data_IF_498768259595
#
_entry.id   IF_498768259595
#
_cell.length_a   1.000
_cell.length_b   1.000
_cell.length_c   1.000
_cell.angle_alpha   90.00
_cell.angle_beta   90.00
_cell.angle_gamma   90.00
#
_symmetry.space_group_name_H-M   'P 1'
#
loop_
_entity.id
_entity.type
_entity.pdbx_description
1 polymer ?
#
# COMPACT_ATOMS: atom_id res chain seq x y z
N UNK A 1 8.72 15.09 20.64
CA UNK A 1 7.48 15.86 21.13
C UNK A 1 6.23 15.14 20.71
N UNK A 2 5.06 15.37 20.81
CA UNK A 2 3.76 14.66 21.06
C UNK A 2 2.76 14.85 20.02
N UNK A 3 2.13 13.78 18.89
CA UNK A 3 1.54 13.90 18.20
C UNK A 3 0.36 15.15 18.48
N UNK A 4 -0.17 15.82 17.56
CA UNK A 4 -1.59 16.91 17.72
C UNK A 4 -2.51 16.70 16.52
N UNK A 5 -3.71 17.22 17.14
CA UNK A 5 -4.61 16.78 15.98
C UNK A 5 -5.19 17.98 15.20
N UNK A 6 -4.88 18.64 14.29
CA UNK A 6 -5.38 19.95 13.93
C UNK A 6 -7.10 19.70 13.82
N UNK A 7 -7.60 20.50 14.70
CA UNK A 7 -9.24 20.67 15.16
C UNK A 7 -10.43 20.73 13.92
N UNK A 8 -9.64 21.50 12.19
CA UNK A 8 -10.50 21.63 11.52
C UNK A 8 -10.89 20.71 10.50
N UNK A 9 -9.71 19.93 10.29
CA UNK A 9 -9.30 18.78 9.45
C UNK A 9 -9.72 17.70 9.87
N UNK A 10 -8.93 17.80 11.39
CA UNK A 10 -9.53 15.99 11.77
C UNK A 10 -7.96 14.90 11.56
N UNK A 11 -6.89 16.02 10.75
CA UNK A 11 -5.48 15.58 10.32
C UNK A 11 -4.64 15.33 12.09
N UNK A 12 -3.67 13.94 11.66
CA UNK A 12 -3.10 14.25 13.06
C UNK A 12 -1.56 15.08 12.51
N UNK A 13 -0.78 15.77 12.88
CA UNK A 13 0.47 16.43 12.79
C UNK A 13 1.38 15.67 13.56
N UNK A 14 2.33 14.76 13.17
CA UNK A 14 3.21 14.21 13.87
C UNK A 14 4.51 15.02 13.53
N UNK A 15 4.82 15.23 14.78
CA UNK A 15 6.36 16.54 15.18
C UNK A 15 7.42 15.65 14.00
N UNK A 16 8.48 16.32 13.75
CA UNK A 16 9.74 15.53 12.78
C UNK A 16 10.23 14.59 13.59
N UNK A 17 10.55 13.72 13.06
CA UNK A 17 11.32 12.31 13.95
C UNK A 17 10.61 11.91 14.54
N UNK A 18 9.55 12.21 14.66
CA UNK A 18 8.49 11.37 15.95
C UNK A 18 8.49 9.71 15.70
N UNK A 19 9.07 9.26 16.92
CA UNK A 19 9.09 7.82 16.83
C UNK A 19 8.25 7.14 18.15
N UNK A 20 7.20 6.37 17.42
CA UNK A 20 6.30 5.35 19.02
C UNK A 20 6.97 4.72 19.47
N UNK A 21 6.38 5.07 20.46
CA UNK A 21 7.13 4.19 22.10
C UNK A 21 5.89 3.19 22.51
N UNK A 22 5.23 2.62 22.03
CA UNK A 22 4.45 1.42 21.93
C UNK A 22 3.12 1.88 22.72
N UNK A 23 2.79 3.44 23.00
CA UNK A 23 1.72 3.80 24.28
C UNK A 23 0.85 4.85 23.18
N UNK A 24 -0.72 4.35 23.09
CA UNK A 24 -1.63 4.81 22.74
C UNK A 24 -1.32 6.89 23.95
N UNK A 25 -2.01 7.64 22.74
CA UNK A 25 -2.66 8.60 23.52
C UNK A 25 -3.84 8.66 24.34
N UNK A 26 -4.87 9.62 24.71
CA UNK A 26 -5.54 9.95 25.22
C UNK A 26 -6.41 10.10 23.77
N UNK A 27 -7.96 9.30 23.74
CA UNK A 27 -9.05 9.19 22.97
C UNK A 27 -8.80 10.60 22.31
N UNK A 28 -8.93 11.23 20.74
CA UNK A 28 -9.66 12.72 20.27
C UNK A 28 -9.99 12.35 19.04
N UNK A 29 -11.21 13.53 18.97
CA UNK A 29 -11.66 12.88 17.68
C UNK A 29 -10.43 13.17 16.12
N UNK A 30 -10.22 12.40 15.08
CA UNK A 30 -9.72 12.56 14.38
C UNK A 30 -10.37 11.99 13.24
N UNK A 31 -9.67 12.59 11.92
CA UNK A 31 -10.14 11.95 10.46
C UNK A 31 -9.28 10.88 9.38
N UNK A 32 -8.42 9.97 10.45
CA UNK A 32 -7.19 9.37 9.83
C UNK A 32 -8.25 7.79 10.36
N UNK A 33 -7.94 7.09 9.30
CA UNK A 33 -8.45 6.03 8.64
C UNK A 33 -7.82 4.85 9.76
N UNK A 34 -6.55 5.08 9.44
CA UNK A 34 -5.64 3.76 10.47
C UNK A 34 -6.31 3.86 11.77
N UNK A 35 -6.27 4.72 12.45
CA UNK A 35 -6.60 5.12 14.16
C UNK A 35 -8.27 4.85 14.35
N UNK A 36 -9.22 5.46 13.09
CA UNK A 36 -10.67 5.04 13.22
C UNK A 36 -10.83 3.25 13.24
N UNK A 37 -10.13 3.00 12.19
CA UNK A 37 -9.89 1.18 12.70
C UNK A 37 -9.56 0.93 13.27
N UNK A 38 -8.27 1.38 14.20
CA UNK A 38 -7.72 0.82 15.38
C UNK A 38 -8.79 1.09 16.56
N UNK A 39 -9.65 2.49 16.59
CA UNK A 39 -10.88 2.36 17.26
C UNK A 39 -11.82 1.27 17.32
N UNK A 40 -12.33 0.73 16.27
CA UNK A 40 -12.91 0.04 15.60
C UNK A 40 -12.73 -1.30 16.07
N UNK A 41 -11.85 -1.75 16.26
CA UNK A 41 -11.45 -3.28 16.50
C UNK A 41 -10.94 -2.95 18.28
N UNK A 42 -11.01 -2.31 18.96
CA UNK A 42 -10.63 -2.46 20.11
C UNK A 42 -11.76 -1.62 21.10
N UNK A 43 -12.73 -0.96 20.57
CA UNK A 43 -13.69 -0.43 21.50
C UNK A 43 -15.02 -1.45 21.62
N UNK A 44 -15.01 -2.25 23.16
CA UNK A 44 -16.01 -2.89 23.25
C UNK A 44 -17.56 -2.80 23.23
N UNK A 45 -17.83 -1.07 22.52
CA UNK A 45 -19.23 -0.38 22.97
C UNK A 45 -20.07 -0.57 21.42
N UNK A 46 -18.86 -0.62 20.49
CA UNK A 46 -19.77 -0.44 19.15
C UNK A 46 -19.03 -1.01 18.25
N UNK A 47 -17.49 -1.56 18.69
CA UNK A 47 -16.42 -2.55 17.59
C UNK A 47 -16.46 -3.88 18.37
N UNK A 48 -15.02 -4.06 18.38
CA UNK A 48 -14.91 -5.78 18.42
C UNK A 48 -14.08 -6.20 19.72
N UNK A 49 -13.75 -4.87 20.43
CA UNK A 49 -12.99 -4.77 21.77
C UNK A 49 -13.10 -6.21 22.74
N UNK A 50 -14.30 -6.67 22.67
CA UNK A 50 -14.36 -8.15 23.07
C UNK A 50 -14.12 -9.02 23.02
N UNK A 51 -13.05 -8.79 21.43
CA UNK A 51 -12.49 -10.45 21.00
C UNK A 51 -11.28 -10.03 20.62
N UNK A 52 -10.95 -8.90 20.24
CA UNK A 52 -9.51 -8.37 20.14
C UNK A 52 -9.15 -7.46 21.34
N UNK A 53 -8.05 -7.68 21.68
CA UNK A 53 -7.08 -6.88 23.09
C UNK A 53 -5.82 -6.22 22.38
N UNK A 54 -5.58 -5.14 22.25
CA UNK A 54 -4.16 -4.53 22.34
C UNK A 54 -3.55 -5.27 21.77
N UNK A 55 -3.14 -6.51 22.99
CA UNK A 55 -2.42 -7.30 22.70
C UNK A 55 -2.15 -8.35 21.51
N UNK A 56 -3.73 -8.17 20.91
CA UNK A 56 -3.66 -8.67 19.59
C UNK A 56 -3.68 -7.53 18.42
N UNK A 57 -2.77 -6.67 18.42
CA UNK A 57 -2.67 -5.72 17.50
C UNK A 57 -1.50 -5.13 17.25
N UNK A 58 -0.49 -5.07 15.64
CA UNK A 58 0.69 -4.21 15.71
C UNK A 58 0.57 -3.01 15.83
N UNK A 59 0.38 -2.19 16.78
CA UNK A 59 0.42 -1.11 16.91
C UNK A 59 1.24 -0.20 15.85
N UNK A 60 2.29 -0.35 15.95
CA UNK A 60 3.28 -0.39 14.89
C UNK A 60 2.90 0.04 13.65
N UNK A 61 1.98 -1.16 12.81
CA UNK A 61 1.99 -0.67 11.85
C UNK A 61 0.81 0.05 11.38
N UNK A 62 -0.30 0.15 12.28
CA UNK A 62 -1.59 1.52 12.19
C UNK A 62 -0.43 2.53 12.61
N UNK A 63 0.30 2.86 13.17
CA UNK A 63 1.12 4.12 13.36
C UNK A 63 1.98 4.50 12.20
N UNK A 64 2.32 3.39 11.61
CA UNK A 64 2.91 4.06 10.45
C UNK A 64 2.45 3.90 9.36
N UNK A 65 0.86 3.34 9.09
CA UNK A 65 -0.12 3.66 7.99
C UNK A 65 -1.00 5.20 8.89
N UNK A 66 -1.02 5.39 10.24
CA UNK A 66 -1.46 6.71 9.76
C UNK A 66 -0.99 8.00 9.75
N UNK A 67 0.98 7.31 9.63
CA UNK A 67 2.00 8.73 9.59
C UNK A 67 1.60 9.11 7.92
N UNK A 68 1.41 8.03 7.16
CA UNK A 68 1.28 8.07 6.04
C UNK A 68 -0.28 8.69 5.35
N UNK A 69 -0.74 7.79 6.10
CA UNK A 69 -2.62 8.76 5.71
C UNK A 69 -2.48 10.27 5.97
N UNK A 70 -2.01 10.76 7.16
CA UNK A 70 -1.67 12.09 7.67
C UNK A 70 -0.59 12.90 6.80
N UNK A 71 -0.14 12.52 6.17
CA UNK A 71 1.03 13.51 5.50
C UNK A 71 0.28 14.62 3.91
N UNK A 72 1.05 15.28 4.01
CA UNK A 72 0.35 16.63 3.48
C UNK A 72 0.71 16.34 1.89
N UNK A 73 -0.60 15.99 0.88
CA UNK A 73 -0.54 15.72 -0.66
C UNK A 73 -0.54 17.07 -1.21
N UNK A 74 -0.54 17.25 -2.36
CA UNK A 74 -1.43 18.19 -3.45
C UNK A 74 -2.97 17.23 -3.79
N UNK A 75 -3.83 18.36 -3.42
CA UNK A 75 -4.94 17.82 -3.70
C UNK A 75 -5.87 17.98 -5.25
N UNK A 76 -4.41 18.38 -6.32
CA UNK A 76 -4.85 18.67 -7.56
C UNK A 76 -5.30 19.58 -8.04
N UNK A 77 -5.92 20.79 -6.64
CA UNK A 77 -6.53 22.34 -7.44
C UNK A 77 -5.73 23.35 -6.83
N UNK A 78 -4.86 23.26 -6.27
CA UNK A 78 -3.79 24.34 -6.08
C UNK A 78 -3.43 24.14 -4.09
N UNK A 79 -4.39 23.07 -3.39
CA UNK A 79 -4.25 23.22 -2.11
C UNK A 79 -3.23 21.74 -1.62
N UNK A 80 -3.20 21.85 -0.26
CA UNK A 80 -3.25 20.47 0.29
C UNK A 80 -3.83 20.25 1.37
N UNK A 81 -4.53 18.69 1.09
CA UNK A 81 -4.73 17.79 2.20
C UNK A 81 -4.08 17.06 2.88
N UNK A 82 -4.64 16.18 3.49
CA UNK A 82 -4.09 14.73 4.22
C UNK A 82 -4.45 13.55 3.28
N UNK A 83 -3.34 12.81 2.67
CA UNK A 83 -3.02 11.84 1.46
C UNK A 83 -5.12 11.08 2.30
N UNK A 84 -4.65 10.31 3.28
CA UNK A 84 -6.36 9.91 3.27
C UNK A 84 -6.92 10.50 4.38
N UNK A 85 -8.10 10.58 4.23
CA UNK A 85 -9.11 10.96 5.40
C UNK A 85 -10.63 10.10 5.21
N UNK A 86 -11.01 10.20 6.63
CA UNK A 86 -12.29 9.00 6.73
C UNK A 86 -13.09 9.91 7.32
N UNK A 87 -14.70 9.99 6.76
CA UNK A 87 -15.60 10.66 7.33
C UNK A 87 -16.35 10.30 6.83
N UNK A 88 -17.63 9.58 7.85
CA UNK A 88 -18.98 8.39 7.99
C UNK A 88 -19.52 8.69 9.12
N UNK A 89 -20.83 8.29 8.67
CA UNK A 89 -21.87 7.96 9.67
C UNK A 89 -21.99 6.58 9.64
N UNK A 90 -22.40 5.71 10.30
CA UNK A 90 -22.70 4.56 10.16
C UNK A 90 -23.74 4.20 10.92
N UNK A 91 -25.10 4.22 10.42
CA UNK A 91 -26.09 3.83 10.82
C UNK A 91 -26.63 2.64 10.82
N UNK A 92 -26.34 1.82 10.43
CA UNK A 92 -27.19 0.51 10.28
C UNK A 92 -26.37 -0.95 10.93
N UNK A 93 -26.90 -1.88 11.09
CA UNK A 93 -25.86 -2.83 11.02
C UNK A 93 -25.28 -3.39 10.11
N UNK A 94 -23.88 -3.33 10.07
CA UNK A 94 -23.37 -4.04 8.52
C UNK A 94 -22.36 -4.79 9.16
N UNK A 95 -21.80 -6.28 8.25
CA UNK A 95 -21.33 -7.03 8.26
C UNK A 95 -19.78 -6.60 8.82
N UNK A 96 -19.10 -6.98 10.12
CA UNK A 96 -17.96 -6.86 10.45
C UNK A 96 -16.85 -6.75 9.15
N UNK A 97 -16.37 -8.00 8.95
CA UNK A 97 -15.70 -8.31 8.05
C UNK A 97 -15.52 -7.03 6.70
N UNK A 98 -16.68 -6.68 5.87
CA UNK A 98 -17.06 -5.66 4.96
C UNK A 98 -16.44 -4.61 5.22
N UNK A 99 -17.40 -4.08 6.70
CA UNK A 99 -17.01 -2.84 7.24
C UNK A 99 -15.65 -2.42 7.66
N UNK A 100 -14.76 -3.89 8.08
CA UNK A 100 -13.03 -3.69 8.37
C UNK A 100 -12.52 -2.96 7.32
N UNK A 101 -12.85 -4.08 6.21
CA UNK A 101 -12.20 -4.09 4.34
C UNK A 101 -12.03 -2.49 3.84
N UNK A 102 -13.45 -2.17 4.03
CA UNK A 102 -13.89 -0.84 3.28
C UNK A 102 -13.06 -0.05 4.12
N UNK A 103 -12.95 0.27 5.64
CA UNK A 103 -12.25 1.28 6.08
C UNK A 103 -10.57 1.00 5.84
N UNK A 104 -10.01 -0.04 5.82
CA UNK A 104 -9.26 -0.36 5.33
C UNK A 104 -8.01 -0.10 4.00
N UNK A 105 -9.64 -0.03 3.39
CA UNK A 105 -9.60 0.37 1.38
C UNK A 105 -9.24 1.60 1.30
N UNK A 106 -9.69 2.85 2.24
CA UNK A 106 -9.89 4.17 2.05
C UNK A 106 -8.59 4.53 2.20
N UNK A 107 -7.33 3.97 2.90
CA UNK A 107 -6.02 4.23 2.85
C UNK A 107 -5.04 2.90 2.39
N UNK A 108 -5.64 2.09 1.23
CA UNK A 108 -5.45 1.25 0.34
C UNK A 108 -4.86 0.27 1.42
N UNK A 109 -5.06 -0.18 2.91
CA UNK A 109 -4.34 -1.20 3.07
C UNK A 109 -5.11 -2.80 3.22
N UNK A 110 -4.57 -3.54 3.75
CA UNK A 110 -5.42 -4.65 4.30
C UNK A 110 -5.28 -5.41 5.48
N UNK A 111 -6.23 -5.82 5.83
CA UNK A 111 -5.68 -5.99 7.49
C UNK A 111 -5.48 -7.81 7.58
N UNK A 112 -4.05 -7.95 7.26
CA UNK A 112 -3.43 -9.20 8.10
C UNK A 112 -3.71 -10.13 9.43
N UNK A 113 -4.42 -10.89 9.36
CA UNK A 113 -3.81 -12.06 10.81
C UNK A 113 -2.87 -12.73 10.78
N UNK A 114 -1.84 -12.45 11.48
CA UNK A 114 -0.44 -13.29 11.22
C UNK A 114 -0.09 -13.62 12.54
N UNK A 115 0.41 -14.32 13.17
CA UNK A 115 1.49 -14.52 14.42
C UNK A 115 0.91 -14.15 15.65
N UNK A 116 -0.81 -14.53 15.74
CA UNK A 116 -1.98 -14.30 16.64
C UNK A 116 -2.13 -12.62 16.78
N UNK A 117 -1.67 -11.80 15.94
CA UNK A 117 -1.98 -10.35 16.06
C UNK A 117 -2.36 -10.18 14.64
N UNK A 118 -3.38 -8.82 14.69
CA UNK A 118 -3.92 -8.31 13.27
C UNK A 118 -2.81 -6.78 13.02
N UNK A 119 -2.10 -7.16 11.87
CA UNK A 119 -0.84 -6.38 11.16
C UNK A 119 -1.95 -5.85 9.89
N UNK A 120 -1.67 -4.26 9.64
CA UNK A 120 -1.89 -3.71 8.56
C UNK A 120 -0.99 -3.75 7.28
N UNK A 121 -0.93 -3.98 6.32
CA UNK A 121 -0.23 -4.01 5.34
C UNK A 121 -0.69 -2.38 4.21
N UNK A 122 0.37 -1.87 3.65
CA UNK A 122 -0.12 -0.83 3.31
C UNK A 122 0.33 -0.96 1.54
N UNK A 123 -0.79 -0.63 0.78
CA UNK A 123 0.20 -0.53 -0.49
C UNK A 123 0.69 1.04 -0.71
N UNK A 124 2.19 1.32 -0.65
CA UNK A 124 2.87 1.98 -0.56
C UNK A 124 4.39 1.88 -1.58
N UNK A 125 4.69 2.54 -1.95
CA UNK A 125 6.47 2.61 -2.55
C UNK A 125 6.95 2.43 -1.26
N UNK A 126 8.08 1.43 -1.25
CA UNK A 126 8.66 0.50 -0.21
C UNK A 126 9.51 -0.09 -0.80
N UNK A 127 10.79 -0.06 0.20
CA UNK A 127 12.09 -0.76 -0.35
C UNK A 127 11.62 -2.42 -0.33
N UNK A 128 11.87 -3.45 -1.19
CA UNK A 128 11.76 -4.66 -1.69
C UNK A 128 12.64 -5.41 -0.57
N UNK A 129 11.55 -5.97 0.57
CA UNK A 129 12.01 -6.66 1.07
C UNK A 129 12.58 -8.49 1.31
N UNK A 130 12.85 -8.80 -0.21
CA UNK A 130 13.69 -9.86 -0.02
C UNK A 130 13.73 -10.06 -1.98
N UNK A 131 14.58 -10.80 -2.39
CA UNK A 131 14.81 -10.66 -3.31
C UNK A 131 14.49 -12.43 -3.86
N UNK A 132 13.94 -13.08 -4.99
CA UNK A 132 13.84 -13.86 -5.58
C UNK A 132 14.10 -14.00 -6.86
N UNK A 133 14.98 -15.22 -7.11
CA UNK A 133 15.64 -15.96 -8.31
C UNK A 133 15.47 -17.47 -8.53
N UNK A 134 15.94 -17.59 -9.58
CA UNK A 134 16.12 -19.17 -9.88
C UNK A 134 16.87 -20.04 -8.89
N UNK A 135 17.74 -19.01 -7.84
CA UNK A 135 18.26 -19.53 -7.00
C UNK A 135 17.59 -20.55 -5.43
N UNK A 136 16.76 -19.51 -5.66
CA UNK A 136 16.01 -19.72 -4.10
C UNK A 136 14.66 -19.88 -4.41
N UNK A 137 13.87 -20.46 -5.68
CA UNK A 137 12.64 -21.21 -5.79
C UNK A 137 13.00 -22.03 -6.28
N UNK A 138 11.75 -22.94 -6.20
CA UNK A 138 11.63 -24.43 -6.89
C UNK A 138 12.08 -24.82 -7.84
N UNK A 139 12.11 -25.58 -8.56
CA UNK A 139 12.24 -26.23 -10.12
C UNK A 139 11.10 -25.84 -11.12
N UNK A 140 10.38 -25.66 -10.50
CA UNK A 140 9.31 -25.07 -11.77
C UNK A 140 9.50 -23.79 -11.90
N UNK A 141 10.64 -22.73 -11.35
CA UNK A 141 10.70 -21.15 -11.67
C UNK A 141 9.21 -20.39 -11.34
N UNK A 142 9.80 -19.88 -12.43
CA UNK A 142 8.47 -18.25 -12.21
C UNK A 142 7.62 -18.65 -13.33
N UNK A 143 6.02 -18.47 -13.03
CA UNK A 143 4.96 -18.30 -14.08
C UNK A 143 4.29 -17.35 -13.87
N UNK A 144 4.30 -16.96 -15.13
CA UNK A 144 3.38 -15.48 -15.55
C UNK A 144 1.64 -15.49 -15.70
N UNK A 145 0.83 -14.85 -15.44
CA UNK A 145 -0.16 -14.57 -16.18
C UNK A 145 -0.67 -13.29 -16.13
N UNK A 146 -1.22 -13.19 -17.49
CA UNK A 146 -1.21 -11.57 -17.26
C UNK A 146 -3.05 -11.20 -17.59
N UNK A 147 -3.32 -9.90 -16.83
CA UNK A 147 -4.79 -9.19 -17.22
C UNK A 147 -5.21 -9.38 -18.45
N UNK A 148 -6.65 -9.60 -18.94
CA UNK A 148 -7.02 -8.81 -19.70
C UNK A 148 -7.08 -7.87 -20.33
N UNK A 149 -7.05 -7.33 -21.62
CA UNK A 149 -6.81 -5.87 -22.15
C UNK A 149 -8.43 -5.40 -21.48
N UNK A 150 -9.71 -6.88 -22.46
CA UNK A 150 -10.74 -6.06 -21.59
C UNK A 150 -11.32 -5.32 -19.98
N UNK A 151 -10.43 -5.52 -19.03
CA UNK A 151 -10.45 -5.32 -17.80
C UNK A 151 -9.78 -4.21 -17.78
N UNK A 152 -9.08 -3.25 -18.67
CA UNK A 152 -8.31 -1.80 -18.49
C UNK A 152 -9.20 -1.34 -18.58
N UNK A 153 -9.93 -0.29 -17.88
CA UNK A 153 -10.64 0.93 -17.93
C UNK A 153 -10.00 1.96 -18.29
N UNK A 154 -10.16 2.99 -19.08
CA UNK A 154 -9.69 4.03 -19.71
C UNK A 154 -10.10 5.52 -18.13
N UNK A 155 -11.03 5.33 -18.31
CA UNK A 155 -12.37 6.85 -17.43
C UNK A 155 -12.68 5.82 -16.08
N UNK A 156 -12.66 6.40 -14.89
CA UNK A 156 -13.07 6.27 -13.55
C UNK A 156 -13.79 7.73 -13.30
N UNK A 157 -14.73 7.04 -13.15
CA UNK A 157 -15.80 7.57 -12.44
C UNK A 157 -16.20 7.61 -10.83
N UNK A 158 -15.60 8.37 -9.94
CA UNK A 158 -15.53 8.15 -8.78
C UNK A 158 -16.59 8.97 -8.27
N UNK A 159 -17.72 8.72 -7.15
CA UNK A 159 -18.75 8.94 -6.52
C UNK A 159 -17.78 9.48 -5.65
N UNK A 160 -18.34 10.69 -4.83
CA UNK A 160 -17.63 11.03 -3.30
C UNK A 160 -18.96 11.83 -2.64
N UNK A 161 -18.71 12.00 -0.91
CA UNK A 161 -19.65 12.88 -0.56
C UNK A 161 -19.03 14.32 -0.23
N UNK A 162 -19.40 15.24 -0.98
CA UNK A 162 -19.23 16.68 -1.09
C UNK A 162 -19.66 17.82 -0.16
N UNK A 163 -18.84 18.02 1.03
CA UNK A 163 -19.37 18.65 2.10
C UNK A 163 -19.90 19.97 2.19
N UNK A 164 -19.70 20.45 1.33
CA UNK A 164 -19.76 22.17 0.56
C UNK A 164 -21.40 21.89 0.23
N UNK A 165 -21.42 20.74 -0.60
CA UNK A 165 -23.39 20.97 -0.87
C UNK A 165 -24.47 20.37 -0.44
N UNK A 166 -23.39 19.13 0.20
CA UNK A 166 -23.79 18.14 1.25
C UNK A 166 -24.88 16.94 0.62
N UNK A 167 -24.30 16.67 -0.46
CA UNK A 167 -24.54 16.14 -1.98
C UNK A 167 -23.07 14.74 -2.47
N UNK A 168 -24.45 13.83 -2.83
CA UNK A 168 -22.96 13.07 -3.69
C UNK A 168 -22.54 13.67 -4.79
N UNK A 169 -21.21 14.35 -5.23
CA UNK A 169 -20.71 14.74 -5.85
C UNK A 169 -19.48 13.29 -6.83
N UNK A 170 -19.18 13.63 -8.46
CA UNK A 170 -18.69 13.16 -9.17
C UNK A 170 -17.13 13.14 -9.66
N UNK A 171 -16.41 12.65 -9.35
CA UNK A 171 -15.10 13.17 -10.01
C UNK A 171 -14.53 12.15 -11.70
N UNK A 172 -14.36 12.61 -12.49
CA UNK A 172 -13.77 11.79 -13.22
C UNK A 172 -12.72 11.95 -13.93
N UNK A 173 -11.76 11.03 -13.43
CA UNK A 173 -10.13 10.81 -13.69
C UNK A 173 -10.51 10.14 -15.10
N UNK A 174 -9.43 10.27 -16.18
CA UNK A 174 -9.17 9.92 -17.72
C UNK A 174 -7.48 9.32 -17.86
N UNK A 175 -7.57 8.26 -18.53
CA UNK A 175 -6.40 8.12 -19.10
C UNK A 175 -6.21 8.58 -20.68
N UNK A 176 -5.73 9.61 -21.30
CA UNK A 176 -6.33 10.09 -22.46
C UNK A 176 -4.97 8.63 -23.46
N UNK A 177 -4.13 8.42 -22.63
CA UNK A 177 -3.32 8.18 -23.40
C UNK A 177 -3.62 6.56 -23.65
N UNK A 178 -4.23 5.84 -22.62
CA UNK A 178 -4.51 4.26 -23.11
C UNK A 178 -6.65 4.49 -23.76
N UNK A 179 -7.04 5.73 -23.28
CA UNK A 179 -7.68 6.00 -24.52
C UNK A 179 -7.88 5.72 -25.73
N UNK A 180 -6.62 6.90 -26.36
CA UNK A 180 -6.21 6.86 -28.11
C UNK A 180 -5.91 5.43 -28.37
N UNK A 181 -5.73 3.92 -27.11
CA UNK A 181 -5.16 2.51 -27.64
C UNK A 181 -6.67 2.22 -27.89
N UNK A 182 -7.25 1.94 -26.70
CA UNK A 182 -8.34 1.25 -26.55
C UNK A 182 -9.09 1.69 -26.57
N UNK A 183 -9.58 2.49 -26.87
CA UNK A 183 -11.55 3.96 -26.62
C UNK A 183 -11.42 3.96 -25.24
N UNK A 184 -12.73 4.47 -25.37
CA UNK A 184 -13.42 4.69 -24.01
C UNK A 184 -14.06 3.72 -23.22
N UNK A 185 -13.11 3.24 -21.75
CA UNK A 185 -13.93 2.59 -21.31
C UNK A 185 -14.26 2.71 -19.88
N UNK A 186 -15.57 2.88 -19.25
CA UNK A 186 -16.11 3.54 -18.11
C UNK A 186 -16.21 2.39 -17.15
N UNK A 187 -15.63 3.36 -15.63
CA UNK A 187 -15.89 2.26 -14.81
C UNK A 187 -16.53 3.12 -13.67
N UNK A 188 -17.69 3.39 -13.08
CA UNK A 188 -17.89 3.68 -12.06
C UNK A 188 -17.79 3.19 -10.42
N UNK A 189 -17.18 3.90 -9.51
CA UNK A 189 -16.63 3.38 -8.02
C UNK A 189 -16.90 4.39 -6.63
N UNK A 190 -17.38 4.13 -5.96
CA UNK A 190 -18.26 4.49 -4.99
C UNK A 190 -16.83 4.41 -3.93
N UNK A 191 -16.39 6.16 -3.63
CA UNK A 191 -15.41 6.41 -2.63
C UNK A 191 -15.93 6.03 -1.31
N UNK A 192 -16.18 5.05 -0.24
CA UNK A 192 -15.74 4.91 0.74
C UNK A 192 -15.65 6.02 1.65
N UNK A 193 -16.58 6.73 2.60
CA UNK A 193 -16.09 7.62 3.45
C UNK A 193 -15.07 8.61 3.25
N UNK A 194 -15.10 9.28 2.00
CA UNK A 194 -14.15 9.98 1.19
C UNK A 194 -15.51 11.23 1.12
N UNK A 195 -14.32 12.57 1.66
CA UNK A 195 -15.61 13.75 1.85
C UNK A 195 -14.76 14.90 0.92
N UNK A 196 -13.63 14.60 0.28
CA UNK A 196 -12.52 15.50 -0.36
C UNK A 196 -12.51 15.29 -1.64
N UNK A 197 -12.73 16.25 -2.31
CA UNK A 197 -12.79 15.75 -4.32
C UNK A 197 -11.45 15.62 -4.40
N UNK A 198 -10.48 15.77 -3.88
CA UNK A 198 -8.84 15.34 -4.47
C UNK A 198 -8.08 14.16 -4.29
N UNK A 199 -9.36 13.99 -2.93
CA UNK A 199 -8.92 12.35 -2.48
C UNK A 199 -9.76 10.99 -3.49
N UNK A 200 -10.77 11.64 -4.06
CA UNK A 200 -11.36 11.20 -4.97
C UNK A 200 -10.64 10.81 -6.35
N UNK A 201 -10.39 12.01 -6.63
CA UNK A 201 -9.62 11.97 -7.97
C UNK A 201 -8.08 11.30 -7.85
N UNK A 202 -7.92 10.87 -6.82
CA UNK A 202 -6.40 10.58 -6.57
C UNK A 202 -6.54 8.82 -6.79
N UNK A 203 -8.00 8.46 -5.68
CA UNK A 203 -8.62 7.12 -5.59
C UNK A 203 -8.48 6.50 -6.80
N UNK A 204 -9.18 7.62 -7.74
CA UNK A 204 -9.45 7.06 -9.49
C UNK A 204 -7.72 7.21 -10.30
N UNK A 205 -7.12 7.98 -9.77
CA UNK A 205 -6.00 7.97 -10.75
C UNK A 205 -5.20 6.80 -10.15
N UNK A 206 -5.23 6.12 -9.53
CA UNK A 206 -4.69 4.80 -8.10
C UNK A 206 -5.33 4.04 -9.28
N UNK A 207 -6.39 3.50 -9.77
CA UNK A 207 -7.11 2.65 -10.03
C UNK A 207 -6.57 2.68 -11.34
N UNK A 208 -7.02 3.66 -12.14
CA UNK A 208 -6.13 3.99 -13.77
C UNK A 208 -4.55 3.14 -13.47
N UNK A 209 -3.82 3.10 -12.68
CA UNK A 209 -2.65 3.22 -12.61
C UNK A 209 -2.57 1.74 -12.68
N UNK A 210 -2.87 0.94 -11.43
CA UNK A 210 -2.60 -0.47 -11.26
C UNK A 210 -3.85 -1.33 -12.69
N UNK A 211 -4.49 -0.64 -12.83
CA UNK A 211 -5.33 -1.75 -14.10
C UNK A 211 -4.24 -1.41 -15.39
N UNK A 212 -3.70 -0.60 -15.84
CA UNK A 212 -2.94 -0.06 -16.59
C UNK A 212 -0.78 -0.67 -16.90
N UNK A 213 -0.40 -0.62 -15.41
CA UNK A 213 0.53 -1.11 -15.03
C UNK A 213 1.09 -2.35 -14.41
N UNK A 214 -0.01 -2.47 -13.56
CA UNK A 214 -0.13 -3.82 -12.77
C UNK A 214 -0.45 -5.29 -13.36
N UNK A 215 0.15 -4.99 -14.75
CA UNK A 215 -0.96 -6.76 -15.88
C UNK A 215 -0.63 -7.47 -15.53
N UNK A 216 0.40 -8.46 -14.99
CA UNK A 216 0.90 -9.53 -14.54
C UNK A 216 0.66 -10.24 -13.31
N UNK A 217 0.45 -11.40 -13.06
CA UNK A 217 0.69 -11.89 -11.90
C UNK A 217 1.74 -13.12 -11.97
N UNK A 218 2.57 -13.13 -11.09
CA UNK A 218 3.56 -13.98 -10.76
C UNK A 218 3.35 -15.11 -9.93
N UNK A 219 3.75 -16.01 -10.02
CA UNK A 219 3.26 -17.32 -9.59
C UNK A 219 4.56 -18.45 -9.18
N UNK A 220 5.43 -18.49 -8.08
CA UNK A 220 6.24 -19.21 -7.44
C UNK A 220 5.78 -20.05 -6.14
N UNK A 221 7.05 -21.46 -6.44
CA UNK A 221 7.38 -21.87 -5.13
C UNK A 221 8.90 -21.35 -4.23
N UNK A 222 8.52 -21.32 -3.36
CA UNK A 222 9.64 -21.36 -2.35
C UNK A 222 10.05 -21.83 -1.17
N UNK A 223 11.22 -22.22 -0.08
CA UNK A 223 11.56 -22.33 0.95
C UNK A 223 10.30 -22.06 1.81
N UNK A 224 10.50 -22.73 2.88
CA UNK A 224 9.69 -22.41 4.26
C UNK A 224 11.05 -21.25 5.07
N UNK A 225 11.78 -20.99 4.61
CA UNK A 225 12.65 -19.58 5.17
C UNK A 225 12.40 -18.06 4.53
N UNK A 226 12.30 -18.41 3.00
CA UNK A 226 11.94 -17.27 3.04
C UNK A 226 10.41 -16.71 2.87
N UNK A 227 9.63 -17.75 3.67
CA UNK A 227 8.36 -17.39 4.07
C UNK A 227 8.04 -16.72 5.49
N UNK A 228 9.06 -17.71 6.24
CA UNK A 228 9.29 -16.39 7.15
C UNK A 228 9.52 -15.14 7.56
N UNK A 229 10.49 -14.83 6.41
CA UNK A 229 10.88 -13.32 6.21
C UNK A 229 10.02 -12.60 5.33
N UNK A 230 8.98 -13.04 4.60
CA UNK A 230 8.56 -12.43 3.67
C UNK A 230 6.80 -12.48 3.74
N UNK A 231 6.33 -11.78 4.29
CA UNK A 231 4.74 -11.71 4.52
C UNK A 231 3.87 -11.26 3.54
N UNK A 232 2.38 -11.71 3.54
CA UNK A 232 1.86 -10.61 2.48
C UNK A 232 1.67 -9.19 2.32
N UNK A 233 1.90 -8.90 1.39
CA UNK A 233 1.57 -7.78 1.35
C UNK A 233 3.03 -6.98 1.46
N UNK A 234 4.12 -7.63 1.72
CA UNK A 234 5.42 -6.95 0.89
C UNK A 234 5.62 -7.15 0.11
N UNK A 235 6.25 -5.87 -0.23
CA UNK A 235 7.19 -5.87 -1.83
C UNK A 235 8.64 -6.34 -1.43
N UNK A 236 8.10 -6.97 -3.28
CA UNK A 236 9.78 -8.20 -3.31
C UNK A 236 10.38 -8.32 -4.61
N UNK A 237 11.01 -8.17 -4.73
CA UNK A 237 12.02 -7.89 -6.26
C UNK A 237 12.13 -9.38 -6.77
N UNK A 238 11.86 -9.76 -7.87
CA UNK A 238 12.06 -10.92 -8.80
C UNK A 238 13.10 -10.78 -10.13
N UNK A 239 14.08 -11.33 -9.91
CA UNK A 239 14.97 -11.51 -10.55
C UNK A 239 14.97 -12.60 -11.66
N UNK A 240 14.15 -12.68 -12.63
CA UNK A 240 14.06 -13.64 -13.92
C UNK A 240 14.91 -13.68 -15.05
N UNK A 241 16.35 -14.15 -15.31
CA UNK A 241 16.68 -13.88 -16.64
C UNK A 241 16.66 -14.58 -17.52
N UNK A 242 15.37 -15.12 -17.78
CA UNK A 242 14.60 -15.30 -18.68
C UNK A 242 13.49 -14.38 -19.31
N UNK A 243 12.75 -14.20 -18.48
CA UNK A 243 12.18 -12.78 -19.22
C UNK A 243 12.95 -11.46 -18.84
N UNK A 244 13.94 -11.17 -18.09
CA UNK A 244 14.82 -10.00 -18.19
C UNK A 244 16.30 -9.56 -19.48
N UNK A 245 16.24 -11.00 -20.24
CA UNK A 245 17.20 -10.73 -21.06
C UNK A 245 18.54 -10.62 -20.39
N UNK A 246 18.95 -10.38 -19.62
CA UNK A 246 20.22 -9.98 -18.92
C UNK A 246 20.27 -10.71 -17.51
N UNK A 247 21.07 -11.10 -17.29
CA UNK A 247 21.57 -11.91 -16.11
C UNK A 247 22.28 -10.40 -14.86
N UNK A 248 21.67 -10.56 -13.99
CA UNK A 248 21.98 -9.24 -13.41
C UNK A 248 22.14 -9.72 -11.83
N UNK A 249 22.60 -11.49 -11.64
CA UNK A 249 22.54 -11.54 -10.84
C UNK A 249 23.84 -12.65 -10.95
N UNK A 250 24.68 -13.15 -9.81
CA UNK A 250 26.29 -13.65 -10.27
C UNK A 250 26.43 -14.21 -8.26
N UNK A 251 27.43 -15.24 -8.80
CA UNK A 251 27.80 -16.11 -6.91
C UNK A 251 28.67 -15.01 -7.23
N UNK A 252 29.04 -14.25 -5.94
CA UNK A 252 30.52 -14.47 -5.51
C UNK A 252 31.96 -15.20 -5.70
N UNK A 253 32.87 -14.56 -6.33
CA UNK A 253 34.13 -14.95 -6.50
C UNK A 253 34.78 -14.60 -5.23
N UNK A 254 34.60 -13.44 -5.28
CA UNK A 254 35.67 -12.94 -4.27
C UNK A 254 35.40 -11.73 -3.31
N UNK A 255 35.20 -11.28 -2.18
CA UNK A 255 34.86 -10.20 -1.18
C UNK A 255 36.35 -9.63 -0.53
N UNK A 256 36.62 -8.40 -0.99
CA UNK A 256 37.25 -7.55 0.20
C UNK A 256 36.19 -6.46 0.85
N UNK A 257 36.74 -5.86 2.16
CA UNK A 257 36.10 -4.57 2.78
C UNK A 257 35.76 -3.75 1.92
N UNK A 258 35.57 -3.86 1.05
CA UNK A 258 36.17 -2.58 -0.17
C UNK A 258 34.92 -2.56 -1.60
N UNK A 259 35.07 -4.19 -1.50
CA UNK A 259 35.00 -4.74 -3.25
C UNK A 259 34.30 -6.08 -3.18
N UNK A 260 33.34 -6.13 -4.20
CA UNK A 260 32.87 -7.52 -4.29
C UNK A 260 33.15 -8.13 -5.87
N UNK A 261 33.71 -8.88 -6.10
CA UNK A 261 33.44 -9.47 -7.42
C UNK A 261 32.84 -10.74 -7.78
N UNK A 262 32.13 -10.57 -9.03
CA UNK A 262 30.99 -11.40 -9.25
C UNK A 262 31.35 -12.41 -10.58
N UNK A 263 31.05 -13.56 -10.88
CA UNK A 263 31.03 -14.28 -11.88
C UNK A 263 30.25 -13.92 -12.89
N UNK A 264 30.32 -13.50 -13.92
CA UNK A 264 29.97 -13.23 -15.49
C UNK A 264 28.63 -12.20 -14.99
N UNK A 265 28.47 -10.82 -14.73
CA UNK A 265 27.49 -9.89 -14.43
C UNK A 265 28.07 -9.09 -16.25
N UNK A 266 27.06 -8.65 -16.47
CA UNK A 266 27.08 -7.89 -17.84
C UNK A 266 27.17 -6.42 -17.39
N UNK A 267 27.66 -5.29 -17.47
CA UNK A 267 28.28 -3.81 -17.39
C UNK A 267 26.73 -3.68 -16.44
N UNK A 268 27.53 -3.69 -15.02
CA UNK A 268 26.93 -2.55 -14.31
C UNK A 268 27.04 -1.22 -14.68
N UNK A 269 27.64 -0.87 -15.58
CA UNK A 269 28.01 0.50 -16.12
C UNK A 269 26.74 0.80 -16.45
N UNK A 270 25.69 0.30 -16.92
CA UNK A 270 25.05 0.64 -17.69
C UNK A 270 23.43 0.94 -17.07
N UNK A 271 23.70 1.18 -15.57
CA UNK A 271 22.52 1.66 -14.80
C UNK A 271 22.73 3.18 -14.62
N UNK A 272 22.51 3.67 -15.18
CA UNK A 272 21.45 4.98 -15.07
C UNK A 272 20.95 5.72 -13.71
N UNK A 273 21.43 5.64 -12.30
CA UNK A 273 21.17 5.80 -11.47
C UNK A 273 21.78 6.10 -10.26
N UNK A 274 21.62 7.07 -9.24
CA UNK A 274 21.99 7.73 -8.37
C UNK A 274 22.12 6.92 -7.13
N UNK A 275 21.54 5.64 -6.32
CA UNK A 275 21.22 4.76 -5.81
C UNK A 275 21.09 3.72 -6.52
N UNK A 276 22.73 3.02 -6.44
CA UNK A 276 22.24 1.77 -7.03
C UNK A 276 22.39 0.75 -5.89
N UNK A 277 21.61 -0.08 -5.73
CA UNK A 277 21.41 -1.00 -4.27
C UNK A 277 21.69 -2.50 -5.02
N UNK A 278 23.03 -3.03 -4.03
CA UNK A 278 23.21 -4.41 -4.17
C UNK A 278 22.42 -5.49 -2.67
N UNK A 279 22.03 -6.71 -3.39
CA UNK A 279 21.89 -7.67 -2.59
C UNK A 279 22.50 -8.82 -2.21
N UNK A 280 23.06 -9.04 -1.15
CA UNK A 280 24.25 -10.06 -1.16
C UNK A 280 23.43 -11.04 -0.21
N UNK A 281 22.98 -12.38 -0.79
CA UNK A 281 22.43 -13.65 -0.15
C UNK A 281 23.76 -14.21 0.39
N UNK A 282 23.54 -14.71 1.48
CA UNK A 282 24.54 -15.22 2.69
C UNK A 282 24.40 -16.78 2.30
N UNK A 283 25.26 -18.35 2.06
CA UNK A 283 25.14 -18.91 2.67
C UNK A 283 24.30 -19.44 3.86
N UNK A 284 24.00 -20.79 4.34
CA UNK A 284 23.65 -20.45 6.01
C UNK A 284 24.49 -21.53 6.28
#
# INVERSE_FOLDING_TARGET
GTPTVDLQTGRIVYPSGYIFNGTMGAAQWCSCPSLILLDLLTTERYGFGTHITDSNLDLFSFIAASKYANELVDDGFGGQEARFSCNVNIQGSTEAFTLINELAGVMRCFPIWSEGSVTISQDRPTDPSYLFSLANVGEGGFSYSGSSLKQRHTVINVSYFNMDSREIDYEVVEDTTAQNKLGIIKKDVKAFACTSRGQAQRLGKAILFSEQQETEVVSFTTSIDAGAIVRPGSVISINDPVRGGERRSGRIKSATTTAITVDNVKDLDTFTGTNKKCSVILPD
#
